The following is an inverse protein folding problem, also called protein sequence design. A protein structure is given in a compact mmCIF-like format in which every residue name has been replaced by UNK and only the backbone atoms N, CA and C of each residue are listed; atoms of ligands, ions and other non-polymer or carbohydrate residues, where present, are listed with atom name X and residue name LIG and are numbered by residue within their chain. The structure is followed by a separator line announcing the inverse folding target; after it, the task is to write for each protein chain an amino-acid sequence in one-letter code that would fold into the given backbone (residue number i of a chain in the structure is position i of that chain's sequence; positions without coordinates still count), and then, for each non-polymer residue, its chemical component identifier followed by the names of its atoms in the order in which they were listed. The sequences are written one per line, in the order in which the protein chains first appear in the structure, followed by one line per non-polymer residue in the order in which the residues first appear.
data_IF_306606631027
#
_entry.id   IF_306606631027
#
_cell.length_a   1.000
_cell.length_b   1.000
_cell.length_c   1.000
_cell.angle_alpha   90.00
_cell.angle_beta   90.00
_cell.angle_gamma   90.00
#
_symmetry.space_group_name_H-M   'P 1'
#
loop_
_entity.id
_entity.type
_entity.pdbx_description
1 polymer ?
#
# COMPACT_ATOMS: atom_id res chain seq x y z
N UNK A 1 17.12 -1.76 5.59
CA UNK A 1 15.59 -2.60 4.70
C UNK A 1 15.35 -3.54 5.89
N UNK A 2 14.03 -3.76 6.55
CA UNK A 2 13.60 -4.57 7.15
C UNK A 2 12.36 -5.50 6.34
N UNK A 3 12.66 -6.65 6.24
CA UNK A 3 12.05 -7.71 5.72
C UNK A 3 11.20 -7.96 6.96
N UNK A 4 9.72 -8.19 6.17
CA UNK A 4 8.30 -9.24 7.21
C UNK A 4 9.54 -10.22 7.63
N UNK A 5 8.85 -10.54 8.90
CA UNK A 5 10.01 -11.74 9.41
C UNK A 5 8.79 -13.24 9.12
N UNK A 6 7.87 -13.01 8.91
CA UNK A 6 7.15 -14.19 8.42
C UNK A 6 6.71 -14.21 6.64
N UNK A 7 7.38 -13.64 6.26
CA UNK A 7 7.83 -14.01 5.11
C UNK A 7 7.80 -15.38 4.18
N UNK A 8 7.19 -15.85 3.32
CA UNK A 8 7.33 -17.26 2.65
C UNK A 8 7.62 -17.29 0.84
N UNK A 9 8.22 -18.37 0.82
CA UNK A 9 8.49 -19.04 -0.56
C UNK A 9 6.94 -18.90 -1.72
N UNK A 10 5.55 -18.71 -0.81
CA UNK A 10 4.83 -18.34 -1.13
C UNK A 10 4.05 -16.80 -1.39
N UNK A 11 4.89 -16.02 -1.22
CA UNK A 11 3.95 -14.85 -1.32
C UNK A 11 3.51 -14.45 0.27
N UNK A 12 3.53 -14.94 1.02
CA UNK A 12 2.92 -14.33 2.12
C UNK A 12 3.47 -13.71 2.91
N UNK A 13 3.00 -12.59 3.66
CA UNK A 13 3.73 -11.58 4.07
C UNK A 13 4.76 -10.84 3.18
N UNK A 14 4.28 -10.09 1.73
CA UNK A 14 5.37 -9.69 0.57
C UNK A 14 5.44 -8.37 0.98
N UNK A 15 5.74 -8.11 2.01
CA UNK A 15 5.72 -6.42 2.45
C UNK A 15 7.45 -6.30 3.19
N UNK A 16 7.65 -5.04 2.56
CA UNK A 16 9.08 -4.82 3.67
C UNK A 16 8.82 -3.36 3.83
N UNK A 17 9.77 -2.87 4.87
CA UNK A 17 9.69 -1.45 5.26
C UNK A 17 11.38 -0.95 5.31
N UNK A 18 11.37 0.41 4.56
CA UNK A 18 12.96 0.78 4.01
C UNK A 18 12.69 2.05 4.85
N UNK A 19 13.89 1.74 5.98
CA UNK A 19 13.83 3.61 6.81
C UNK A 19 15.49 4.05 5.65
N UNK A 20 14.42 5.33 5.31
CA UNK A 20 15.86 6.39 4.73
C UNK A 20 17.27 6.82 5.98
N UNK A 21 17.91 7.06 5.07
CA UNK A 21 19.21 7.73 5.88
C UNK A 21 18.77 8.69 6.34
N UNK A 22 17.99 9.49 5.59
CA UNK A 22 18.08 11.11 6.24
C UNK A 22 16.15 11.59 5.89
N UNK A 23 16.25 11.98 6.89
CA UNK A 23 14.85 12.44 7.20
C UNK A 23 14.12 12.81 5.92
N UNK A 24 12.98 12.75 4.96
CA UNK A 24 12.56 13.77 4.40
C UNK A 24 12.00 14.73 4.75
N UNK A 25 12.08 15.97 4.35
CA UNK A 25 11.25 17.42 4.75
C UNK A 25 10.18 16.99 3.93
N UNK A 26 8.93 17.23 4.81
CA UNK A 26 7.45 17.39 3.62
C UNK A 26 7.72 19.38 3.46
N UNK A 27 7.31 19.56 2.17
CA UNK A 27 6.90 20.78 1.76
C UNK A 27 5.32 21.21 1.60
N UNK A 28 4.40 21.40 2.57
CA UNK A 28 3.30 21.38 2.47
C UNK A 28 2.62 22.07 1.24
N UNK A 29 3.35 23.39 1.23
CA UNK A 29 2.92 24.37 -0.35
C UNK A 29 3.68 23.91 -1.40
N UNK A 30 4.19 23.11 -1.56
CA UNK A 30 4.76 22.14 -2.83
C UNK A 30 3.72 21.36 -3.26
N UNK A 31 2.56 20.52 -2.91
CA UNK A 31 2.05 19.13 -2.67
C UNK A 31 3.08 18.40 -3.54
N UNK A 32 4.18 17.86 -3.58
CA UNK A 32 4.89 17.52 -4.39
C UNK A 32 5.03 15.99 -3.86
N UNK A 33 4.93 15.42 -2.27
CA UNK A 33 5.30 14.36 -1.50
C UNK A 33 4.72 14.95 -0.30
N UNK A 34 3.65 13.72 0.04
CA UNK A 34 3.14 13.85 1.35
C UNK A 34 3.12 12.29 1.55
N UNK A 35 2.97 11.85 2.92
CA UNK A 35 2.67 10.27 3.62
C UNK A 35 1.21 10.30 3.13
N UNK A 36 1.47 8.96 3.02
CA UNK A 36 -0.52 7.87 2.55
C UNK A 36 -0.65 7.06 3.94
N UNK A 37 -1.92 7.49 4.42
CA UNK A 37 -3.02 6.96 5.08
C UNK A 37 -2.80 5.18 5.15
N UNK A 38 -2.53 4.94 6.70
CA UNK A 38 -2.98 3.61 7.01
C UNK A 38 -4.57 2.72 6.31
N UNK A 39 -4.46 1.99 6.09
CA UNK A 39 -5.39 1.13 5.88
C UNK A 39 -6.39 1.38 7.47
N UNK A 40 -7.84 1.04 7.22
CA UNK A 40 -8.74 0.77 8.71
C UNK A 40 -8.29 -0.63 8.84
N UNK A 41 -8.52 -0.91 9.98
CA UNK A 41 -7.83 -2.27 10.45
C UNK A 41 -8.82 -3.29 10.33
N UNK A 42 -10.26 -2.75 10.29
CA UNK A 42 -11.66 -3.63 10.36
C UNK A 42 -12.12 -3.72 9.00
N UNK A 43 -11.63 -2.84 7.70
CA UNK A 43 -12.31 -3.07 6.70
C UNK A 43 -11.01 -4.25 5.80
N UNK A 44 -12.08 -5.04 5.00
CA UNK A 44 -11.79 -6.11 4.44
C UNK A 44 -11.30 -5.44 2.52
N UNK A 45 -12.07 -4.36 2.01
CA UNK A 45 -11.65 -3.46 1.24
C UNK A 45 -12.14 -4.64 -0.57
N UNK A 46 -12.96 -5.80 0.00
CA UNK A 46 -13.60 -6.59 -1.20
C UNK A 46 -14.11 -5.85 -2.49
N UNK A 47 -14.68 -5.05 -2.72
CA UNK A 47 -15.28 -4.44 -3.77
C UNK A 47 -15.23 -2.51 -3.73
N UNK A 48 -13.98 -2.40 -3.60
CA UNK A 48 -13.68 -0.78 -3.56
C UNK A 48 -12.86 -0.26 -4.53
N UNK A 49 -13.26 0.56 -5.54
CA UNK A 49 -12.19 1.11 -6.32
C UNK A 49 -10.78 1.56 -6.16
N UNK A 50 -9.95 0.84 -6.58
CA UNK A 50 -8.42 1.32 -6.03
C UNK A 50 -7.69 1.70 -7.58
N UNK A 51 -6.47 2.53 -6.90
CA UNK A 51 -5.89 2.86 -7.93
C UNK A 51 -4.63 1.85 -8.29
N UNK A 52 -3.93 1.98 -8.78
CA UNK A 52 -1.99 0.83 -8.61
C UNK A 52 -1.25 2.30 -9.78
N UNK A 53 0.00 2.36 -9.45
CA UNK A 53 0.40 3.30 -9.72
C UNK A 53 2.04 3.02 -9.98
N UNK A 54 2.83 2.99 -11.27
CA UNK A 54 4.08 2.56 -11.38
C UNK A 54 4.34 2.82 -12.67
N UNK A 55 6.01 2.81 -12.59
CA UNK A 55 6.75 2.35 -14.23
C UNK A 55 6.70 1.61 -14.82
N UNK A 56 6.10 0.64 -14.24
CA UNK A 56 6.19 -1.09 -14.75
C UNK A 56 5.93 -0.89 -16.57
N UNK A 57 5.94 -2.38 -16.86
CA UNK A 57 5.96 -2.45 -18.44
C UNK A 57 3.90 -2.22 -19.04
N UNK A 58 4.17 -1.33 -20.15
CA UNK A 58 2.49 -1.50 -20.74
C UNK A 58 1.71 -2.36 -21.17
N UNK A 59 2.52 -3.74 -21.14
CA UNK A 59 2.40 -4.65 -21.12
C UNK A 59 3.18 -5.99 -20.95
N UNK A 60 2.56 -7.06 -20.93
CA UNK A 60 3.27 -8.50 -20.29
C UNK A 60 5.01 -8.56 -21.16
N UNK A 61 5.86 -8.61 -20.54
CA UNK A 61 7.39 -8.51 -21.62
C UNK A 61 7.89 -7.67 -22.61
N UNK A 62 7.04 -6.47 -22.08
CA UNK A 62 6.85 -4.94 -22.64
C UNK A 62 8.32 -4.21 -22.50
N UNK A 63 7.95 -3.25 -22.77
CA UNK A 63 9.11 -1.90 -22.49
C UNK A 63 8.34 -1.18 -20.88
N UNK A 64 8.97 -0.79 -20.36
CA UNK A 64 9.13 0.31 -19.03
C UNK A 64 8.23 1.43 -19.37
N UNK A 65 7.66 1.93 -18.68
CA UNK A 65 7.21 3.59 -18.73
C UNK A 65 8.29 4.82 -18.59
N UNK A 66 8.45 5.67 -19.35
CA UNK A 66 9.22 6.94 -18.79
C UNK A 66 8.52 7.45 -18.01
N UNK A 67 7.25 7.45 -18.02
CA UNK A 67 6.18 8.28 -17.21
C UNK A 67 5.51 7.52 -16.39
N UNK A 68 4.69 8.54 -15.03
CA UNK A 68 4.15 7.03 -14.34
C UNK A 68 2.68 6.93 -14.89
N UNK A 69 2.24 5.94 -14.45
CA UNK A 69 0.76 5.46 -15.77
C UNK A 69 -0.06 5.03 -13.58
N UNK A 70 -1.22 5.06 -14.12
CA UNK A 70 -2.49 4.77 -12.87
C UNK A 70 -3.58 3.93 -13.64
N UNK A 71 -3.78 3.25 -12.96
CA UNK A 71 -5.08 2.10 -12.85
C UNK A 71 -5.74 1.99 -11.94
N UNK A 72 -7.15 2.58 -12.42
CA UNK A 72 -8.55 2.07 -11.72
C UNK A 72 -8.84 0.62 -11.62
N UNK A 73 -8.85 -0.27 -10.53
CA UNK A 73 -8.87 -1.73 -10.80
C UNK A 73 -9.72 -1.72 -9.38
N UNK A 74 -10.89 -2.53 -9.49
CA UNK A 74 -11.91 -3.08 -8.49
C UNK A 74 -11.00 -4.08 -7.78
N UNK A 75 -11.50 -4.34 -6.45
CA UNK A 75 -11.02 -5.23 -5.42
C UNK A 75 -12.12 -5.97 -5.59
N UNK A 76 -11.51 -7.61 -5.11
CA UNK A 76 -12.37 -8.86 -4.63
C UNK A 76 -11.95 -8.94 -3.46
N UNK A 77 -13.03 -9.79 -2.83
CA UNK A 77 -13.16 -10.81 -1.72
C UNK A 77 -12.22 -11.90 -2.16
N UNK A 78 -11.66 -12.59 -0.66
CA UNK A 78 -10.39 -13.39 -1.05
C UNK A 78 -11.31 -14.89 -1.24
N UNK A 79 -12.66 -15.15 -1.40
CA UNK A 79 -13.39 -16.13 -1.74
C UNK A 79 -13.54 -16.33 -3.26
N UNK A 80 -13.78 -15.09 -4.08
CA UNK A 80 -13.73 -14.44 -5.44
C UNK A 80 -12.41 -14.86 -6.20
N UNK A 81 -11.52 -14.73 -5.68
CA UNK A 81 -10.31 -14.52 -5.83
C UNK A 81 -9.71 -16.51 -5.96
N UNK A 82 -10.09 -16.71 -4.58
CA UNK A 82 -10.01 -18.32 -4.48
C UNK A 82 -10.58 -19.00 -5.43
N UNK A 83 -12.22 -19.03 -6.18
CA UNK A 83 -12.35 -19.10 -7.50
C UNK A 83 -11.33 -19.25 -8.84
N UNK A 84 -10.19 -18.24 -8.35
CA UNK A 84 -8.99 -18.38 -10.10
C UNK A 84 -7.72 -19.02 -9.46
N UNK A 85 -7.58 -18.52 -7.81
CA UNK A 85 -5.86 -19.10 -7.94
C UNK A 85 -6.13 -20.66 -6.83
N UNK A 86 -7.19 -20.90 -6.63
CA UNK A 86 -7.41 -22.23 -5.49
C UNK A 86 -6.91 -21.87 -3.89
N UNK A 87 -5.82 -22.69 -3.40
CA UNK A 87 -5.51 -22.57 -2.44
C UNK A 87 -4.27 -21.52 -2.30
N UNK A 88 -3.79 -21.09 -3.54
CA UNK A 88 -2.51 -20.04 -2.93
C UNK A 88 -3.01 -18.68 -2.73
N UNK A 89 -3.85 -18.53 -2.64
CA UNK A 89 -4.68 -17.00 -2.37
C UNK A 89 -4.97 -17.40 -0.57
N UNK A 90 -3.99 -16.76 0.16
CA UNK A 90 -3.81 -16.64 1.33
C UNK A 90 -4.72 -15.17 2.17
N UNK A 91 -4.95 -15.26 3.58
CA UNK A 91 -6.08 -14.45 3.86
C UNK A 91 -5.31 -12.81 3.90
N UNK A 92 -4.00 -12.75 3.99
CA UNK A 92 -2.75 -11.82 4.01
C UNK A 92 -2.46 -10.97 2.56
N UNK A 93 -3.46 -11.48 1.80
CA UNK A 93 -3.60 -11.12 0.27
C UNK A 93 -4.47 -10.38 0.20
N UNK A 94 -4.69 -9.59 -0.97
CA UNK A 94 -5.70 -8.37 -1.25
C UNK A 94 -5.63 -8.79 -2.94
N UNK A 95 -6.90 -8.79 -3.62
CA UNK A 95 -7.03 -9.58 -4.85
C UNK A 95 -7.87 -7.98 -5.58
N UNK A 96 -7.20 -7.87 -6.37
CA UNK A 96 -7.26 -6.12 -7.60
C UNK A 96 -7.68 -6.71 -9.34
N UNK A 97 -8.87 -6.54 -10.12
CA UNK A 97 -8.53 -6.89 -11.41
C UNK A 97 -9.92 -6.88 -11.92
N UNK A 98 -10.06 -6.43 -13.10
CA UNK A 98 -11.42 -6.87 -14.08
C UNK A 98 -11.32 -8.05 -14.62
N UNK A 99 -12.46 -9.06 -14.09
CA UNK A 99 -12.71 -10.40 -14.61
C UNK A 99 -12.20 -10.67 -16.06
N UNK A 100 -12.70 -9.88 -16.78
CA UNK A 100 -12.61 -9.50 -18.77
C UNK A 100 -11.18 -9.28 -18.63
N UNK A 101 -10.45 -9.33 -18.29
CA UNK A 101 -8.72 -8.62 -18.26
C UNK A 101 -9.10 -7.40 -18.75
N UNK A 102 -7.71 -6.86 -19.05
CA UNK A 102 -7.67 -5.89 -20.08
C UNK A 102 -6.98 -4.61 -18.94
N UNK A 103 -6.55 -4.46 -18.15
CA UNK A 103 -6.06 -3.56 -16.98
C UNK A 103 -5.92 -4.04 -15.47
N UNK A 104 -4.61 -3.96 -15.52
CA UNK A 104 -3.96 -4.63 -14.35
C UNK A 104 -2.68 -3.77 -14.25
N UNK A 105 -2.05 -4.22 -13.02
CA UNK A 105 -0.42 -3.82 -12.84
C UNK A 105 0.57 -4.82 -13.54
N UNK A 106 1.78 -4.76 -13.96
CA UNK A 106 2.41 -5.17 -14.56
C UNK A 106 4.12 -5.41 -14.01
N UNK A 107 4.29 -6.06 -14.66
CA UNK A 107 6.53 -6.42 -14.62
C UNK A 107 7.02 -4.89 -14.35
N UNK A 108 7.94 -5.37 -13.64
CA UNK A 108 8.63 -3.54 -12.46
C UNK A 108 7.58 -3.09 -11.72
N UNK A 109 6.31 -3.45 -11.44
CA UNK A 109 5.72 -2.64 -10.12
C UNK A 109 5.90 -3.13 -9.09
N UNK A 110 6.54 -4.26 -8.55
CA UNK A 110 6.46 -4.74 -7.16
C UNK A 110 7.15 -3.87 -6.56
N UNK A 111 6.02 -4.12 -5.59
CA UNK A 111 5.97 -3.05 -4.28
C UNK A 111 5.40 -1.38 -4.33
N UNK A 112 4.95 -1.14 -5.56
CA UNK A 112 4.07 -0.75 -5.67
C UNK A 112 2.92 -0.39 -5.31
N UNK A 113 2.14 0.60 -4.77
CA UNK A 113 1.13 1.15 -3.88
C UNK A 113 -0.42 0.34 -4.53
N UNK A 114 -1.31 -0.17 -4.01
CA UNK A 114 -2.46 -0.41 -4.46
C UNK A 114 -3.45 0.62 -3.14
N UNK A 115 -4.13 1.52 -3.15
CA UNK A 115 -4.58 3.03 -2.97
C UNK A 115 -6.48 2.78 -3.36
N UNK A 116 -6.88 3.02 -2.37
CA UNK A 116 -8.10 3.47 -2.61
C UNK A 116 -8.72 4.77 -1.76
N UNK A 117 -9.56 5.88 -2.86
CA UNK A 117 -10.07 6.88 -1.77
C UNK A 117 -11.13 6.56 -0.57
N UNK A 118 -10.92 6.94 0.57
CA UNK A 118 -11.31 7.59 1.39
C UNK A 118 -11.51 9.49 2.08
N UNK A 119 -12.91 9.61 1.77
CA UNK A 119 -13.12 11.16 2.07
C UNK A 119 -12.18 11.87 1.07
N UNK A 120 -11.38 12.83 1.79
CA UNK A 120 -10.16 13.68 1.11
C UNK A 120 -9.05 13.15 0.85
N UNK A 121 -8.86 11.91 1.58
CA UNK A 121 -7.41 11.27 1.64
C UNK A 121 -7.83 9.85 0.47
N UNK A 122 -6.34 9.08 0.80
CA UNK A 122 -5.87 7.79 -0.62
C UNK A 122 -5.46 6.97 1.14
N UNK A 123 -5.91 5.86 1.72
CA UNK A 123 -5.07 4.68 2.15
C UNK A 123 -4.98 3.86 1.22
N UNK A 124 -3.37 3.87 1.82
CA UNK A 124 -2.73 1.90 1.01
C UNK A 124 -2.98 0.79 1.39
N UNK A 125 -4.09 0.04 0.58
CA UNK A 125 -4.75 -1.39 1.12
C UNK A 125 -3.98 -2.18 0.78
N UNK A 126 -3.02 -2.23 -0.26
CA UNK A 126 -2.21 -3.56 -0.44
C UNK A 126 -0.68 -2.84 -1.14
N UNK A 127 -0.01 -3.72 -1.30
CA UNK A 127 1.47 -3.73 -1.84
C UNK A 127 1.59 -4.61 -3.18
N UNK A 128 1.92 -4.39 -4.20
CA UNK A 128 1.82 -4.67 -5.60
C UNK A 128 3.34 -6.34 -5.41
N UNK A 129 2.29 -7.42 -5.03
CA UNK A 129 3.30 -8.69 -5.07
C UNK A 129 3.05 -9.51 -6.38
N UNK A 130 2.27 -10.29 -6.88
CA UNK A 130 2.08 -11.22 -7.67
C UNK A 130 1.06 -11.87 -8.53
N UNK A 131 0.85 -12.07 -9.78
CA UNK A 131 -0.29 -12.47 -10.50
C UNK A 131 0.32 -13.53 -11.48
N UNK A 132 -0.73 -14.22 -12.31
CA UNK A 132 -0.31 -14.86 -13.45
C UNK A 132 -0.31 -13.78 -14.69
N UNK A 133 0.93 -13.44 -15.46
CA UNK A 133 0.52 -12.65 -16.50
C UNK A 133 0.27 -10.82 -15.78
N UNK A 134 0.33 -10.23 -16.98
CA UNK A 134 -0.51 -9.36 -16.86
C UNK A 134 -1.57 -8.80 -17.49
N UNK A 135 -2.98 -8.38 -16.73
CA UNK A 135 -4.20 -8.36 -17.08
C UNK A 135 -4.78 -9.30 -17.97
N UNK A 136 -4.24 -10.30 -17.60
CA UNK A 136 -4.84 -11.67 -17.86
C UNK A 136 -6.35 -11.93 -17.61
N UNK A 137 -7.44 -12.17 -19.07
CA UNK A 137 -8.70 -12.66 -18.69
C UNK A 137 -8.71 -13.72 -17.42
N UNK A 138 -9.30 -13.82 -16.36
CA UNK A 138 -10.03 -14.61 -14.96
C UNK A 138 -8.42 -14.37 -14.21
N UNK A 139 -7.47 -13.67 -13.78
CA UNK A 139 -6.70 -13.68 -13.14
C UNK A 139 -6.07 -12.39 -12.67
N UNK A 140 -6.77 -11.73 -11.46
CA UNK A 140 -6.20 -10.75 -11.09
C UNK A 140 -4.87 -10.64 -10.57
N UNK A 141 -4.79 -9.32 -10.39
CA UNK A 141 -3.22 -9.29 -9.91
C UNK A 141 -3.53 -9.36 -8.02
N UNK A 142 -2.58 -9.68 -7.64
CA UNK A 142 -2.63 -10.13 -6.12
C UNK A 142 -1.81 -9.24 -5.32
N UNK A 143 -1.90 -8.47 -4.47
CA UNK A 143 -1.22 -7.90 -3.92
C UNK A 143 -1.04 -8.13 -1.98
N UNK A 144 -0.27 -8.02 -0.88
CA UNK A 144 0.20 -8.59 0.16
C UNK A 144 -0.71 -7.08 0.44
N UNK A 145 -1.19 -7.82 1.48
CA UNK A 145 -2.70 -6.87 2.08
C UNK A 145 -2.42 -6.04 3.53
N UNK A 146 -2.30 -4.71 3.55
CA UNK A 146 -1.61 -3.85 4.61
C UNK A 146 -2.06 -3.77 5.51
N UNK A 147 -3.84 -3.98 5.64
CA UNK A 147 -4.00 -4.24 7.08
C UNK A 147 -3.93 -5.23 7.99
N UNK A 148 -3.59 -6.52 7.33
CA UNK A 148 -3.52 -8.00 8.00
C UNK A 148 -1.34 -7.73 8.34
N UNK A 149 -1.13 -6.39 8.15
CA UNK A 149 0.42 -6.57 8.53
C UNK A 149 0.79 -5.49 8.86
N UNK A 150 -0.47 -4.57 9.47
CA UNK A 150 -0.51 -3.11 10.13
C UNK A 150 0.25 -3.19 11.27
N UNK A 151 0.08 -4.60 12.69
CA UNK A 151 0.51 -4.37 13.64
C UNK A 151 2.13 -4.20 13.66
N UNK A 152 2.66 -5.11 12.69
CA UNK A 152 3.95 -5.53 12.43
C UNK A 152 4.31 -3.86 11.65
N UNK A 153 3.74 -3.48 11.00
CA UNK A 153 4.58 -2.00 10.12
C UNK A 153 4.35 -1.14 11.42
N UNK A 154 3.70 -0.88 12.73
CA UNK A 154 3.43 0.10 13.70
C UNK A 154 4.21 0.28 14.37
N UNK A 155 4.41 -1.63 14.59
CA UNK A 155 5.84 -1.96 15.90
C UNK A 155 7.26 -1.73 15.55
N UNK A 156 7.42 -2.03 14.07
CA UNK A 156 8.64 -2.13 13.31
C UNK A 156 9.28 -0.38 13.00
N UNK A 157 8.15 0.56 13.17
CA UNK A 157 8.63 1.94 13.04
C UNK A 157 8.23 2.63 14.37
N UNK A 158 9.33 3.64 14.64
CA UNK A 158 9.39 4.92 15.71
C UNK A 158 9.31 6.08 15.08
N UNK A 159 8.67 6.85 15.79
CA UNK A 159 9.06 8.65 15.09
C UNK A 159 8.42 8.74 13.83
N UNK A 160 7.86 7.82 12.91
CA UNK A 160 6.98 8.09 11.81
C UNK A 160 5.85 9.14 11.57
N UNK A 161 5.57 9.78 11.15
CA UNK A 161 4.32 10.86 10.19
C UNK A 161 3.94 10.25 9.30
N UNK A 162 2.30 10.12 9.88
CA UNK A 162 1.22 9.14 8.62
C UNK A 162 0.72 10.58 8.41
N UNK A 163 0.15 10.39 6.95
CA UNK A 163 -1.64 10.73 6.94
C UNK A 163 -2.36 10.64 8.64
N UNK A 164 -2.43 11.63 9.09
CA UNK A 164 -3.37 11.55 10.07
C UNK A 164 -4.75 12.45 9.53
N UNK A 165 -6.22 11.24 9.22
CA UNK A 165 -7.04 12.25 8.70
C UNK A 165 -8.36 12.91 9.75
N UNK A 166 -7.62 13.33 11.04
CA UNK A 166 -8.37 14.16 11.96
C UNK A 166 -7.47 15.36 12.49
N UNK A 167 -6.57 15.63 12.04
CA UNK A 167 -5.76 16.95 12.01
C UNK A 167 -5.62 17.53 11.25
N UNK A 168 -6.80 18.87 11.81
CA UNK A 168 -6.42 20.22 11.18
C UNK A 168 -4.80 20.55 10.61
N UNK A 169 -4.42 20.66 9.50
CA UNK A 169 -3.15 21.39 9.22
C UNK A 169 -2.65 22.41 9.85
N UNK A 170 -1.72 21.76 10.90
CA UNK A 170 -0.96 22.93 11.44
C UNK A 170 -1.20 23.66 13.19
N UNK A 171 -1.65 22.49 13.95
CA UNK A 171 -0.79 22.77 15.61
C UNK A 171 -0.26 21.69 15.74
N UNK A 172 0.96 22.20 15.36
CA UNK A 172 2.41 21.15 16.35
C UNK A 172 1.92 21.62 17.60
N UNK A 173 1.36 21.28 18.65
CA UNK A 173 1.18 21.63 20.14
C UNK A 173 2.98 21.62 20.75
N UNK A 174 3.74 22.38 21.07
CA UNK A 174 4.60 21.93 21.77
C UNK A 174 4.91 21.53 22.98
N UNK A 175 5.63 20.41 22.40
CA UNK A 175 6.00 19.43 24.09
C UNK A 175 6.14 20.26 25.18
N UNK A 176 5.31 19.64 25.97
CA UNK A 176 5.89 20.52 27.52
C UNK A 176 6.87 20.75 27.69
N UNK A 177 7.42 21.66 27.61
CA UNK A 177 8.98 21.85 28.43
C UNK A 177 8.80 21.29 29.98
N UNK A 178 10.18 20.56 30.18
CA UNK A 178 10.06 20.34 31.50
C UNK A 178 10.40 21.32 32.26
N UNK A 179 9.00 21.94 33.39
CA UNK A 179 9.52 22.70 34.17
C UNK A 179 10.81 22.98 34.89
N UNK A 180 11.28 24.11 34.99
CA UNK A 180 12.40 24.42 35.88
C UNK A 180 12.43 23.87 37.36
N UNK A 181 13.04 22.95 37.83
CA UNK A 181 13.39 22.21 39.73
C UNK A 181 13.79 23.73 40.04
N UNK A 182 12.92 24.03 40.90
CA UNK A 182 12.75 25.32 41.86
C UNK A 182 14.00 24.80 43.11
N UNK A 183 15.17 26.25 43.17
CA UNK A 183 16.27 25.71 44.02
C UNK A 183 15.80 25.86 45.46
N UNK A 184 15.83 25.28 46.67
CA UNK A 184 15.48 25.14 47.76
C UNK A 184 17.16 24.89 48.21
#
# INVERSE_FOLDING_TARGET
ILMHPDYTSVYENDIALIKLATPLTFDPDSNKVAPICPPSTTDLYETVHAIVTGWGTLSHGGLTSATLQEVVVPTMSNRKCRSKYGSQIKDNMICAGYTKGGKDSCQVDSGGPLITADGSYYRQIGVVSWGYGCAMPRYPGVYARVNSNLDWITTSISGTSWCEPNTTPGVVTPEPTAEPSDCS
#
